data_IF_194325076836
#
_entry.id   IF_194325076836
#
_cell.length_a   1.000
_cell.length_b   1.000
_cell.length_c   1.000
_cell.angle_alpha   90.00
_cell.angle_beta   90.00
_cell.angle_gamma   90.00
#
_symmetry.space_group_name_H-M   'P 1'
#
loop_
_entity.id
_entity.type
_entity.pdbx_description
1 polymer ?
#
# COMPACT_ATOMS: atom_id res chain seq x y z
N UNK A 1 -20.72 -7.90 18.39
CA UNK A 1 -19.47 -7.04 18.66
C UNK A 1 -18.44 -7.66 18.56
N UNK A 2 -18.36 -8.90 18.18
CA UNK A 2 -17.16 -9.64 18.07
C UNK A 2 -16.82 -9.95 16.58
N UNK A 3 -17.40 -9.33 15.58
CA UNK A 3 -17.47 -9.78 13.98
C UNK A 3 -16.49 -7.88 13.95
N UNK A 4 -16.85 -7.18 14.25
CA UNK A 4 -15.97 -6.10 14.39
C UNK A 4 -14.42 -5.90 14.75
N UNK A 5 -14.15 -6.98 15.86
CA UNK A 5 -12.99 -7.12 16.21
C UNK A 5 -12.09 -7.56 15.01
N UNK A 6 -12.70 -9.22 15.03
CA UNK A 6 -11.53 -9.97 13.87
C UNK A 6 -11.85 -8.96 12.54
N UNK A 7 -12.39 -8.08 11.91
CA UNK A 7 -12.42 -7.58 10.82
C UNK A 7 -11.15 -6.37 11.06
N UNK A 8 -10.94 -5.95 12.27
CA UNK A 8 -10.01 -5.21 12.33
C UNK A 8 -8.29 -5.25 12.65
N UNK A 9 -8.48 -7.01 13.21
CA UNK A 9 -7.13 -7.33 13.39
C UNK A 9 -6.72 -7.88 11.83
N UNK A 10 -7.60 -8.28 11.49
CA UNK A 10 -7.59 -8.77 9.68
C UNK A 10 -6.97 -7.98 8.69
N UNK A 11 -7.74 -7.00 8.97
CA UNK A 11 -7.11 -5.50 8.05
C UNK A 11 -6.08 -4.91 8.66
N UNK A 12 -5.61 -5.01 9.79
CA UNK A 12 -4.31 -4.75 10.75
C UNK A 12 -2.98 -5.33 9.81
N UNK A 13 -3.41 -6.96 10.02
CA UNK A 13 -2.60 -8.09 9.68
C UNK A 13 -2.14 -7.31 7.67
N UNK A 14 -3.00 -7.29 6.86
CA UNK A 14 -3.25 -7.11 5.76
C UNK A 14 -2.59 -5.68 5.45
N UNK A 15 -2.67 -4.52 6.36
CA UNK A 15 -1.66 -3.50 6.11
C UNK A 15 -0.36 -3.47 6.52
N UNK A 16 -0.13 -4.76 7.21
CA UNK A 16 1.28 -4.96 7.67
C UNK A 16 1.99 -5.19 6.65
N UNK A 17 1.15 -6.46 5.71
CA UNK A 17 1.93 -7.23 4.81
C UNK A 17 2.09 -6.36 3.65
N UNK A 18 1.20 -5.14 3.32
CA UNK A 18 0.78 -4.57 2.45
C UNK A 18 2.47 -3.37 2.46
N UNK A 19 2.84 -2.96 3.01
CA UNK A 19 3.96 -2.55 3.90
C UNK A 19 5.09 -2.95 3.69
N UNK A 20 5.08 -4.02 3.88
CA UNK A 20 6.22 -5.12 3.66
C UNK A 20 6.49 -5.42 2.49
N UNK A 21 5.13 -5.24 1.61
CA UNK A 21 5.68 -5.30 0.06
C UNK A 21 6.00 -4.15 -0.66
N UNK A 22 6.04 -3.16 -0.28
CA UNK A 22 6.76 -2.15 -0.59
C UNK A 22 8.01 -1.87 -0.68
N UNK A 23 8.66 -0.93 -1.63
CA UNK A 23 10.12 -0.37 -1.38
C UNK A 23 10.05 0.06 0.04
N UNK A 24 11.80 0.70 0.22
CA UNK A 24 11.70 1.50 1.00
C UNK A 24 11.12 2.87 1.11
N UNK A 25 10.96 3.49 -0.47
CA UNK A 25 10.83 4.59 -0.66
C UNK A 25 9.34 4.90 -0.72
N UNK A 26 8.83 3.75 -1.52
CA UNK A 26 7.32 4.08 -1.45
C UNK A 26 6.83 3.88 -0.25
N UNK A 27 7.29 2.76 1.14
CA UNK A 27 6.85 2.93 2.10
C UNK A 27 7.03 4.12 3.05
N UNK A 28 8.07 4.76 3.01
CA UNK A 28 8.25 6.49 3.55
C UNK A 28 7.37 7.38 3.32
N UNK A 29 7.31 7.41 1.81
CA UNK A 29 6.49 8.30 1.13
C UNK A 29 5.22 8.27 1.37
N UNK A 30 4.65 6.75 1.54
CA UNK A 30 3.22 6.11 2.16
C UNK A 30 3.21 6.55 3.34
N UNK A 31 3.76 6.02 3.90
CA UNK A 31 3.54 7.12 5.46
C UNK A 31 3.44 8.35 5.68
N UNK A 32 4.64 8.74 5.24
CA UNK A 32 4.67 10.41 5.41
C UNK A 32 3.76 11.20 5.15
N UNK A 33 2.88 10.97 3.64
CA UNK A 33 1.86 11.97 3.08
C UNK A 33 0.29 11.21 4.26
N UNK A 34 0.66 9.92 4.12
CA UNK A 34 -0.87 9.15 4.89
C UNK A 34 -0.90 9.53 6.17
N UNK A 35 0.34 9.34 6.87
CA UNK A 35 -0.03 9.50 8.55
C UNK A 35 0.74 10.85 9.08
N UNK A 36 2.03 11.36 8.67
CA UNK A 36 2.25 12.58 8.67
C UNK A 36 1.76 13.49 8.22
N UNK A 37 1.08 13.16 7.52
CA UNK A 37 0.37 15.43 6.58
C UNK A 37 1.22 15.98 6.03
N UNK A 38 2.62 15.40 5.80
CA UNK A 38 3.67 16.08 5.41
C UNK A 38 3.11 15.95 3.28
N UNK A 39 3.37 17.30 2.91
CA UNK A 39 3.27 17.74 1.48
C UNK A 39 4.35 16.69 0.29
N UNK A 40 3.53 16.51 -0.71
CA UNK A 40 4.39 16.22 -2.02
C UNK A 40 5.60 16.68 -2.41
N UNK A 41 5.78 18.44 -2.54
CA UNK A 41 6.49 19.22 -2.36
C UNK A 41 7.82 18.97 -1.53
N UNK A 42 7.19 18.81 -0.21
CA UNK A 42 8.65 18.86 0.98
C UNK A 42 8.93 17.17 0.69
N UNK A 43 8.25 16.20 0.17
CA UNK A 43 9.05 15.10 0.21
C UNK A 43 9.72 15.21 -1.70
N UNK A 44 9.50 15.81 -1.98
CA UNK A 44 10.27 16.33 -3.34
C UNK A 44 11.74 16.59 -3.36
N UNK A 45 11.74 17.42 -2.33
CA UNK A 45 12.80 18.29 -1.72
C UNK A 45 13.81 17.55 -1.15
N UNK A 46 13.35 16.95 -0.15
CA UNK A 46 13.98 15.39 0.88
C UNK A 46 14.32 14.51 0.35
N UNK A 47 13.70 14.37 -0.95
CA UNK A 47 14.18 12.98 -1.41
C UNK A 47 15.27 12.88 -2.98
N UNK A 48 15.03 14.24 -3.51
CA UNK A 48 16.06 14.81 -4.67
C UNK A 48 15.14 14.39 -5.72
N UNK A 49 13.50 14.21 -5.58
CA UNK A 49 13.00 14.55 -6.84
C UNK A 49 11.82 14.99 -6.90
N UNK A 50 11.49 15.34 -8.42
CA UNK A 50 10.33 15.72 -9.05
C UNK A 50 9.01 15.34 -7.90
N UNK A 51 8.27 16.33 -7.83
CA UNK A 51 6.70 16.12 -7.16
C UNK A 51 5.88 14.96 -8.34
N UNK A 52 6.19 14.97 -9.36
CA UNK A 52 5.73 13.78 -10.39
C UNK A 52 6.03 12.52 -9.50
N UNK A 53 7.71 12.59 -9.63
CA UNK A 53 8.17 10.99 -9.08
C UNK A 53 7.55 10.76 -7.49
N UNK A 54 7.59 11.67 -7.08
CA UNK A 54 7.07 11.05 -5.16
C UNK A 54 5.73 10.66 -5.59
N UNK A 55 5.00 11.44 -6.49
CA UNK A 55 3.32 11.21 -7.12
C UNK A 55 3.35 9.66 -7.24
N UNK A 56 4.37 8.95 -8.46
CA UNK A 56 4.56 8.08 -8.70
C UNK A 56 4.55 6.56 -7.91
N UNK A 57 5.36 7.06 -6.83
CA UNK A 57 6.19 6.51 -6.35
C UNK A 57 4.81 6.09 -5.21
N UNK A 58 4.04 6.77 -4.78
CA UNK A 58 2.83 7.10 -4.16
C UNK A 58 1.63 6.24 -4.64
N UNK A 59 1.57 5.72 -5.90
CA UNK A 59 0.54 5.64 -6.72
C UNK A 59 0.94 4.13 -6.82
N UNK A 60 2.10 3.26 -6.76
CA UNK A 60 2.67 2.20 -6.75
C UNK A 60 2.42 1.66 -5.61
N UNK A 61 2.83 2.35 -4.10
CA UNK A 61 2.10 1.69 -2.66
C UNK A 61 1.22 1.71 -2.94
N UNK A 62 0.43 2.41 -3.30
CA UNK A 62 -1.47 2.43 -3.41
C UNK A 62 -1.93 1.38 -4.07
N UNK A 63 -1.48 0.55 -5.17
CA UNK A 63 -1.61 -0.59 -5.94
C UNK A 63 -0.99 -1.30 -5.32
N UNK A 64 0.00 -1.54 -4.42
CA UNK A 64 0.21 -2.30 -3.80
C UNK A 64 -0.56 -2.61 -2.33
N UNK A 65 -1.26 -1.70 -1.66
CA UNK A 65 -2.54 -1.77 -0.62
C UNK A 65 -3.22 -2.40 -1.18
N UNK A 66 -4.17 -1.86 -2.29
CA UNK A 66 -5.01 -2.73 -2.98
C UNK A 66 -4.95 -3.68 -3.15
N UNK A 67 -3.92 -4.15 -3.83
CA UNK A 67 -3.46 -5.70 -4.02
C UNK A 67 -3.71 -6.48 -2.82
N UNK A 68 -2.89 -6.44 -1.82
CA UNK A 68 -3.18 -6.62 -0.88
C UNK A 68 -4.75 -6.79 0.13
N UNK A 69 -5.19 -5.66 0.36
CA UNK A 69 -6.27 -5.66 0.69
C UNK A 69 -7.35 -6.67 -0.06
N UNK A 70 -7.56 -6.23 -1.24
CA UNK A 70 -8.42 -7.30 -2.30
C UNK A 70 -7.12 -8.24 -3.61
N UNK A 71 -7.29 -9.25 -2.74
CA UNK A 71 -6.55 -10.07 -3.66
C UNK A 71 -7.51 -10.60 -4.82
N UNK A 72 -6.96 -10.68 -5.77
CA UNK A 72 -7.21 -10.83 -7.07
C UNK A 72 -8.11 -12.23 -6.83
N UNK A 73 -9.25 -12.45 -7.08
CA UNK A 73 -10.03 -13.44 -6.66
C UNK A 73 -9.17 -14.80 -7.42
N UNK A 74 -8.81 -15.87 -6.42
CA UNK A 74 -7.96 -16.76 -7.09
C UNK A 74 -9.23 -17.56 -7.99
N UNK A 75 -8.87 -17.28 -9.39
CA UNK A 75 -9.60 -18.69 -10.04
C UNK A 75 -9.67 -19.96 -9.90
N UNK A 76 -10.26 -20.44 -9.24
CA UNK A 76 -10.53 -21.94 -9.68
C UNK A 76 -10.93 -22.32 -11.26
N UNK A 77 -10.63 -21.18 -11.62
CA UNK A 77 -10.32 -21.58 -13.36
C UNK A 77 -9.03 -22.06 -13.93
N UNK A 78 -8.09 -22.06 -13.17
CA UNK A 78 -6.82 -22.23 -13.35
C UNK A 78 -6.16 -23.80 -12.97
N UNK A 79 -7.61 -24.84 -12.28
CA UNK A 79 -7.34 -25.63 -11.97
C UNK A 79 -8.06 -26.63 -12.80
N UNK A 80 -9.16 -26.66 -13.80
CA UNK A 80 -9.57 -27.03 -14.71
C UNK A 80 -8.75 -27.21 -16.17
N UNK A 81 -7.27 -26.55 -16.19
CA UNK A 81 -6.78 -26.29 -17.52
C UNK A 81 -5.40 -26.79 -17.23
N UNK A 82 -5.06 -27.37 -16.29
CA UNK A 82 -4.13 -28.82 -16.06
C UNK A 82 -4.84 -30.18 -16.54
#
# INVERSE_FOLDING_TARGET
MEQSFLSRLILRHRLRLALRRMTPLQREIFLALRFKADTVARLADVHGLSSDAILEEFAQALLVLVRTLNPPRRSWRNWWLR
#
